data_IF_500601142820
#
_entry.id   IF_500601142820
#
_cell.length_a   1.000
_cell.length_b   1.000
_cell.length_c   1.000
_cell.angle_alpha   90.00
_cell.angle_beta   90.00
_cell.angle_gamma   90.00
#
_symmetry.space_group_name_H-M   'P 1'
#
loop_
_entity.id
_entity.type
_entity.pdbx_description
1 polymer ?
#
# COMPACT_ATOMS: atom_id res chain seq x y z
N UNK A 1 -1.94 23.52 13.67
CA UNK A 1 -3.06 22.62 12.93
C UNK A 1 -2.81 21.21 13.99
N UNK A 2 -4.04 21.02 15.05
CA UNK A 2 -4.17 19.82 16.23
C UNK A 2 -3.58 18.91 15.11
N UNK A 3 -2.80 18.22 15.67
CA UNK A 3 -2.43 16.76 15.47
C UNK A 3 -2.92 16.03 15.04
N UNK A 4 -3.04 15.21 13.89
CA UNK A 4 -3.95 14.38 13.91
C UNK A 4 -3.61 13.13 15.22
N UNK A 5 -5.20 13.20 15.51
CA UNK A 5 -4.66 11.78 16.57
C UNK A 5 -4.58 10.56 15.94
N UNK A 6 -3.48 9.93 15.93
CA UNK A 6 -3.04 8.47 15.26
C UNK A 6 -3.37 7.24 16.38
N UNK A 7 -4.02 6.29 16.02
CA UNK A 7 -3.76 4.85 16.76
C UNK A 7 -2.63 4.41 17.32
N UNK A 8 -1.81 4.91 18.34
CA UNK A 8 -0.70 4.28 18.91
C UNK A 8 -0.90 3.22 19.77
N UNK A 9 -0.15 2.41 19.67
CA UNK A 9 0.02 0.60 20.46
C UNK A 9 0.03 1.07 21.48
N UNK A 10 -0.74 0.45 22.76
CA UNK A 10 -0.67 0.60 24.46
C UNK A 10 0.16 -0.20 24.37
N UNK A 11 1.05 -0.06 25.85
CA UNK A 11 2.10 -1.42 26.18
C UNK A 11 1.56 -1.54 27.59
N UNK A 12 0.82 -2.87 28.68
CA UNK A 12 0.88 -3.14 29.71
C UNK A 12 2.35 -3.17 29.60
N UNK A 13 2.80 -2.93 30.56
CA UNK A 13 4.52 -2.86 30.95
C UNK A 13 4.56 -4.03 32.23
N UNK A 14 3.61 -4.30 32.89
CA UNK A 14 3.32 -5.85 33.40
C UNK A 14 3.42 -6.86 33.31
N UNK A 15 2.53 -7.19 31.76
CA UNK A 15 2.57 -8.52 31.01
C UNK A 15 3.62 -7.63 30.01
N UNK A 16 4.23 -6.93 29.87
CA UNK A 16 5.43 -6.86 28.24
C UNK A 16 6.07 -8.26 28.61
N UNK A 17 6.49 -9.04 27.85
CA UNK A 17 7.82 -10.32 28.04
C UNK A 17 8.87 -9.47 26.96
N UNK A 18 9.42 -8.29 26.71
CA UNK A 18 10.44 -7.76 26.18
C UNK A 18 10.85 -8.53 24.78
N UNK A 19 10.06 -9.62 24.63
CA UNK A 19 10.32 -10.47 23.50
C UNK A 19 10.76 -9.61 21.97
N UNK A 20 11.15 -8.26 21.77
CA UNK A 20 11.24 -7.74 20.72
C UNK A 20 10.01 -7.88 19.41
N UNK A 21 9.47 -9.38 19.40
CA UNK A 21 8.03 -9.29 18.54
C UNK A 21 7.70 -8.22 18.00
N UNK A 22 7.02 -7.46 18.58
CA UNK A 22 6.29 -6.42 18.57
C UNK A 22 7.55 -4.79 17.62
N UNK A 23 8.58 -4.89 18.25
CA UNK A 23 9.49 -4.15 17.28
C UNK A 23 9.95 -4.70 16.25
N UNK A 24 9.97 -5.68 16.03
CA UNK A 24 10.76 -6.58 14.21
C UNK A 24 9.09 -6.50 13.90
N UNK A 25 8.07 -6.61 14.12
CA UNK A 25 6.81 -6.62 13.14
C UNK A 25 6.61 -5.03 12.80
N UNK A 26 7.25 -4.08 13.52
CA UNK A 26 7.29 -2.61 13.20
C UNK A 26 7.66 -2.37 12.16
N UNK A 27 6.79 -2.12 10.41
CA UNK A 27 7.38 -1.87 9.85
C UNK A 27 8.56 -0.01 9.30
N UNK A 28 7.53 0.20 10.38
CA UNK A 28 7.71 2.30 10.45
C UNK A 28 9.23 2.05 11.65
N UNK A 29 9.79 1.53 12.46
CA UNK A 29 10.55 1.39 13.90
C UNK A 29 10.07 2.26 14.94
N UNK A 30 8.63 2.24 14.82
CA UNK A 30 8.13 3.23 15.60
C UNK A 30 8.22 2.77 17.15
N UNK A 31 8.23 1.52 17.27
CA UNK A 31 8.31 0.82 18.86
C UNK A 31 10.26 0.13 19.20
N UNK A 32 10.48 0.43 20.32
CA UNK A 32 11.78 -0.34 20.86
C UNK A 32 11.12 -1.07 22.21
N UNK A 33 12.23 -1.65 21.92
CA UNK A 33 12.32 -2.09 23.82
C UNK A 33 13.31 -1.68 24.65
N UNK A 34 12.97 -0.92 25.79
CA UNK A 34 13.66 -0.49 26.55
C UNK A 34 13.58 -0.68 27.58
N UNK A 35 14.31 -1.10 28.59
CA UNK A 35 15.07 -1.82 29.95
C UNK A 35 13.60 -3.13 30.03
N UNK A 36 14.00 -3.76 29.01
CA UNK A 36 12.80 -4.98 29.01
C UNK A 36 11.41 -4.97 28.45
N UNK A 37 11.10 -3.81 28.10
CA UNK A 37 9.73 -3.30 27.91
C UNK A 37 9.37 -2.96 26.47
N UNK A 38 8.46 -2.88 25.53
CA UNK A 38 8.50 -2.16 24.58
C UNK A 38 7.39 -0.85 25.07
N UNK A 39 7.98 -0.44 23.75
CA UNK A 39 7.82 1.33 24.07
C UNK A 39 7.63 1.78 22.77
N UNK A 40 6.78 2.89 22.90
CA UNK A 40 6.48 4.00 21.55
C UNK A 40 7.30 4.82 21.96
N UNK A 41 8.62 4.47 20.82
CA UNK A 41 9.65 5.92 20.83
C UNK A 41 9.90 7.02 19.66
N UNK A 42 8.65 6.69 18.80
CA UNK A 42 8.55 7.42 17.54
C UNK A 42 7.48 7.55 16.93
N UNK A 43 5.87 7.87 17.57
CA UNK A 43 4.62 7.99 17.87
C UNK A 43 4.53 8.86 16.68
N UNK A 44 4.95 10.02 16.52
CA UNK A 44 4.89 10.84 14.67
C UNK A 44 4.93 9.82 13.59
N UNK A 45 5.99 8.69 14.16
CA UNK A 45 6.06 7.96 12.36
C UNK A 45 4.99 6.45 12.72
N UNK A 46 4.04 6.54 13.79
CA UNK A 46 3.09 5.84 13.60
C UNK A 46 2.15 5.82 12.42
N UNK A 47 1.68 4.77 11.80
CA UNK A 47 0.74 5.05 10.56
C UNK A 47 -0.62 3.52 11.04
N UNK A 48 -0.51 3.79 12.11
CA UNK A 48 -1.87 2.88 13.24
C UNK A 48 -1.92 0.89 12.04
N UNK A 49 -0.88 1.16 11.53
CA UNK A 49 -1.02 -0.55 11.33
C UNK A 49 -1.14 -1.33 12.69
N UNK A 50 -1.80 -2.63 13.06
CA UNK A 50 -1.76 -3.16 13.87
C UNK A 50 -0.78 -4.39 13.67
N UNK A 51 0.06 -4.35 13.09
CA UNK A 51 1.02 -5.47 13.20
C UNK A 51 1.24 -5.86 14.60
N UNK A 52 2.38 -5.13 15.16
CA UNK A 52 2.83 -5.21 16.33
C UNK A 52 1.53 -6.15 17.88
N UNK A 53 0.43 -5.22 17.55
CA UNK A 53 -0.49 -6.07 18.19
C UNK A 53 -0.76 -7.28 18.14
N UNK A 54 -0.74 -8.27 16.83
CA UNK A 54 -1.06 -8.84 16.26
C UNK A 54 -0.37 -9.97 16.46
N UNK A 55 1.47 -9.73 16.67
CA UNK A 55 2.36 -10.57 16.58
C UNK A 55 2.74 -10.47 18.72
N UNK A 56 1.95 -9.92 19.27
CA UNK A 56 2.33 -9.55 21.03
C UNK A 56 1.22 -10.99 21.52
N UNK A 57 2.61 -12.00 21.70
CA UNK A 57 2.12 -13.49 22.02
C UNK A 57 0.98 -13.43 23.24
N UNK A 58 0.93 -12.46 24.14
CA UNK A 58 -0.33 -12.57 25.41
C UNK A 58 -0.67 -11.38 25.28
N UNK A 59 -0.58 -10.69 24.26
CA UNK A 59 -1.65 -9.48 23.95
C UNK A 59 -1.49 -8.09 25.17
N UNK A 60 -0.28 -8.19 25.82
CA UNK A 60 0.52 -6.82 25.84
C UNK A 60 0.67 -6.20 25.51
N UNK A 61 0.70 -5.69 24.08
CA UNK A 61 0.47 -5.07 23.62
C UNK A 61 -1.04 -4.54 22.45
N UNK A 62 -1.74 -3.44 22.92
CA UNK A 62 -3.49 -3.46 22.56
C UNK A 62 -3.03 -2.16 21.93
N UNK A 63 -4.41 -1.85 20.55
CA UNK A 63 -4.00 -0.36 20.16
C UNK A 63 -5.71 -0.39 20.57
N UNK A 64 -5.51 0.90 20.86
CA UNK A 64 -7.32 1.77 21.42
C UNK A 64 -7.78 2.49 20.00
N UNK A 65 -8.66 2.44 20.33
CA UNK A 65 -9.67 2.95 19.11
C UNK A 65 -9.95 4.82 19.37
N UNK A 66 -8.95 5.50 20.06
CA UNK A 66 -8.71 6.95 19.96
C UNK A 66 -8.07 7.47 18.92
N UNK A 67 -8.94 7.57 18.20
CA UNK A 67 -8.23 8.74 16.65
C UNK A 67 -8.96 8.35 15.04
N UNK A 68 -9.26 9.43 14.17
CA UNK A 68 -9.76 9.10 13.05
C UNK A 68 -8.74 8.46 12.14
N UNK A 69 -9.67 7.22 11.71
CA UNK A 69 -9.24 6.54 10.83
C UNK A 69 -8.95 7.20 9.52
N UNK A 70 -7.64 7.37 9.00
CA UNK A 70 -7.38 7.58 7.62
C UNK A 70 -7.57 6.62 6.54
N UNK A 71 -8.69 6.61 5.95
CA UNK A 71 -8.59 5.78 5.02
C UNK A 71 -8.82 4.34 4.98
N UNK A 72 -10.26 3.87 5.54
CA UNK A 72 -10.29 2.26 5.72
C UNK A 72 -11.36 2.34 4.80
N UNK A 73 -10.99 1.33 4.27
CA UNK A 73 -13.02 0.48 3.36
C UNK A 73 -13.33 0.11 4.49
N UNK A 74 -14.66 0.97 4.47
CA UNK A 74 -15.58 -0.01 5.47
C UNK A 74 -15.62 -1.51 5.40
N UNK A 75 -14.94 -2.79 6.22
CA UNK A 75 -14.72 -3.98 6.32
C UNK A 75 -15.07 -4.79 7.34
N UNK A 76 -16.03 -5.37 7.72
CA UNK A 76 -16.17 -6.70 8.74
C UNK A 76 -15.06 -6.93 9.51
N UNK A 77 -14.99 -7.83 10.52
CA UNK A 77 -13.59 -8.28 10.90
C UNK A 77 -13.15 -9.60 9.65
N UNK A 78 -13.61 -10.05 9.12
CA UNK A 78 -13.72 -11.16 8.19
C UNK A 78 -13.10 -10.51 6.67
N UNK A 79 -12.88 -8.70 6.58
CA UNK A 79 -12.49 -8.61 5.47
C UNK A 79 -13.45 -8.32 4.23
N UNK A 80 -14.92 -8.86 4.86
CA UNK A 80 -16.27 -8.55 4.11
C UNK A 80 -16.40 -7.01 3.83
N UNK A 81 -16.97 -6.38 2.68
CA UNK A 81 -17.74 -5.24 2.44
C UNK A 81 -18.78 -5.56 3.47
N UNK A 82 -19.07 -4.26 4.43
CA UNK A 82 -19.99 -3.92 4.98
C UNK A 82 -21.03 -3.86 4.03
N UNK A 83 -21.26 -2.89 2.52
CA UNK A 83 -22.44 -2.76 2.21
C UNK A 83 -22.80 -3.16 0.98
N UNK A 84 -21.56 -4.14 0.70
CA UNK A 84 -21.76 -5.28 -0.16
C UNK A 84 -21.61 -6.75 -0.24
N UNK A 85 -22.14 -7.46 0.88
CA UNK A 85 -22.20 -8.92 1.24
C UNK A 85 -21.75 -9.68 0.04
N UNK A 86 -20.72 -10.56 0.24
CA UNK A 86 -20.49 -11.33 -0.64
C UNK A 86 -19.23 -10.45 -1.43
N UNK A 87 -18.68 -9.80 -1.40
CA UNK A 87 -17.59 -8.89 -1.75
C UNK A 87 -16.33 -8.63 -0.51
N UNK A 88 -15.51 -9.56 -1.28
CA UNK A 88 -14.26 -9.22 0.02
C UNK A 88 -13.17 -8.29 -0.32
N UNK A 89 -12.02 -8.09 0.88
CA UNK A 89 -11.40 -6.72 0.10
C UNK A 89 -10.28 -7.17 0.94
N UNK A 90 -8.67 -7.81 0.08
CA UNK A 90 -7.55 -8.00 0.29
C UNK A 90 -6.55 -7.62 0.11
N UNK A 91 -5.53 -7.11 1.01
CA UNK A 91 -4.05 -6.38 0.15
C UNK A 91 -3.91 -5.09 0.69
N UNK A 92 -2.79 -4.76 0.07
CA UNK A 92 -2.89 -3.05 0.47
C UNK A 92 -3.83 -2.13 0.38
N UNK A 93 -5.06 -2.12 -0.07
CA UNK A 93 -6.26 -1.57 -0.18
C UNK A 93 -6.80 -1.56 1.45
N UNK A 94 -6.69 -2.54 2.07
CA UNK A 94 -7.03 -2.75 3.07
C UNK A 94 -6.33 -1.29 4.26
N UNK A 95 -5.32 -0.86 3.56
CA UNK A 95 -4.49 -0.09 4.44
C UNK A 95 -3.16 -0.79 5.27
N UNK A 96 -2.81 -1.67 4.49
CA UNK A 96 -1.66 -2.39 5.66
C UNK A 96 -0.37 -2.65 4.53
N UNK A 97 0.28 -2.12 3.86
CA UNK A 97 1.15 -2.79 2.73
C UNK A 97 2.49 -3.31 3.31
N UNK A 98 2.31 -4.76 2.98
CA UNK A 98 3.16 -5.56 2.91
C UNK A 98 3.19 -7.08 2.58
N UNK A 99 4.11 -7.38 2.21
CA UNK A 99 3.28 -8.89 1.02
C UNK A 99 3.18 -9.98 2.20
N UNK A 100 4.00 -9.85 3.17
CA UNK A 100 3.29 -11.00 4.39
C UNK A 100 1.86 -10.70 4.99
N UNK A 101 1.39 -9.84 4.86
CA UNK A 101 -0.01 -9.04 5.29
C UNK A 101 -1.26 -9.55 4.19
N UNK A 102 -0.65 -8.95 3.19
CA UNK A 102 -1.44 -9.22 1.65
C UNK A 102 -1.43 -11.29 1.78
N UNK A 103 -0.55 -11.82 2.03
CA UNK A 103 -0.79 -13.43 2.08
C UNK A 103 -1.98 -13.71 2.97
N UNK A 104 -1.50 -13.43 3.99
CA UNK A 104 -2.05 -13.90 5.17
C UNK A 104 -3.76 -13.64 4.89
N UNK A 105 -4.03 -12.35 4.79
CA UNK A 105 -5.14 -11.70 4.62
C UNK A 105 -6.06 -12.56 3.01
N UNK A 106 -5.45 -12.47 2.46
CA UNK A 106 -5.66 -13.40 1.48
C UNK A 106 -6.34 -14.90 1.67
N UNK A 107 -5.00 -15.74 2.19
CA UNK A 107 -5.68 -16.64 3.03
C UNK A 107 -7.27 -16.80 3.98
N UNK A 108 -7.06 -15.93 4.90
CA UNK A 108 -7.65 -15.90 5.65
C UNK A 108 -9.25 -15.92 4.90
N UNK A 109 -9.27 -14.26 4.06
CA UNK A 109 -11.10 -14.34 3.21
C UNK A 109 -11.07 -15.77 2.71
N UNK A 110 -10.30 -16.32 1.75
CA UNK A 110 -10.36 -17.64 1.09
C UNK A 110 -11.03 -18.82 1.94
N UNK A 111 -10.58 -18.96 3.80
CA UNK A 111 -10.99 -19.89 4.12
C UNK A 111 -12.50 -19.23 4.19
N UNK A 112 -12.86 -18.15 4.74
CA UNK A 112 -14.05 -17.86 5.29
C UNK A 112 -14.98 -18.04 4.39
N UNK A 113 -14.40 -17.68 3.22
CA UNK A 113 -15.66 -18.34 1.77
C UNK A 113 -15.89 -19.45 2.00
N UNK A 114 -14.67 -20.33 2.27
CA UNK A 114 -14.62 -21.76 2.30
C UNK A 114 -16.01 -22.35 3.08
N UNK A 115 -15.59 -21.95 3.90
CA UNK A 115 -16.18 -21.94 5.36
C UNK A 115 -18.08 -21.72 4.85
N UNK A 116 -17.99 -20.36 4.26
CA UNK A 116 -19.72 -19.83 4.21
C UNK A 116 -20.44 -20.34 2.97
N UNK A 117 -19.48 -20.37 1.96
CA UNK A 117 -20.29 -20.56 0.82
C UNK A 117 -20.46 -22.14 0.56
N UNK A 118 -22.25 -22.76 0.00
CA UNK A 118 -22.59 -24.15 0.03
C UNK A 118 -21.72 -25.15 -0.59
N UNK A 119 -21.72 -25.67 -0.17
CA UNK A 119 -20.93 -26.87 -1.95
C UNK A 119 -22.47 -27.53 -2.25
N UNK A 120 -21.96 -27.19 -3.78
CA UNK A 120 -22.77 -27.30 -4.57
C UNK A 120 -24.03 -26.48 -4.69
N UNK A 121 -24.51 -26.39 -6.04
CA UNK A 121 -25.64 -25.40 -6.20
C UNK A 121 -24.87 -24.15 -7.00
N UNK A 122 -24.11 -23.96 -7.28
CA UNK A 122 -23.44 -22.89 -8.02
C UNK A 122 -24.51 -22.33 -9.44
N UNK A 123 -25.21 -21.22 -9.65
CA UNK A 123 -25.87 -21.43 -10.62
C UNK A 123 -24.99 -21.71 -12.08
N UNK A 124 -25.39 -21.90 -12.96
CA UNK A 124 -25.06 -23.14 -14.68
C UNK A 124 -23.76 -21.90 -14.89
N UNK A 125 -22.44 -22.15 -15.13
CA UNK A 125 -21.96 -21.46 -15.50
C UNK A 125 -21.33 -20.32 -14.36
N UNK A 126 -21.65 -20.28 -13.13
CA UNK A 126 -20.97 -19.49 -12.62
C UNK A 126 -19.81 -20.18 -11.54
N UNK A 127 -18.81 -19.55 -11.66
CA UNK A 127 -17.55 -19.74 -10.39
C UNK A 127 -17.91 -19.88 -8.42
N UNK A 128 -17.36 -20.25 -8.20
CA UNK A 128 -17.91 -19.63 -6.69
C UNK A 128 -16.63 -18.87 -6.39
N UNK A 129 -15.92 -18.58 -6.67
CA UNK A 129 -15.21 -16.84 -6.73
C UNK A 129 -14.46 -16.50 -7.97
N UNK A 130 -14.70 -15.30 -8.06
CA UNK A 130 -13.46 -14.80 -9.01
C UNK A 130 -12.80 -13.53 -8.25
N UNK A 131 -11.16 -13.22 -8.08
CA UNK A 131 -10.67 -12.82 -7.51
C UNK A 131 -10.01 -11.68 -8.48
N UNK A 132 -9.74 -10.22 -8.22
CA UNK A 132 -9.69 -9.02 -8.93
C UNK A 132 -8.11 -8.55 -8.17
N UNK A 133 -7.11 -9.22 -9.07
CA UNK A 133 -5.51 -9.29 -9.25
C UNK A 133 -4.54 -10.03 -8.54
N UNK A 134 -3.52 -10.29 -9.22
CA UNK A 134 -2.31 -11.13 -9.06
C UNK A 134 -1.41 -11.13 -8.18
N UNK A 135 -2.00 -10.15 -7.40
CA UNK A 135 -1.05 -9.63 -6.64
C UNK A 135 -0.52 -11.02 -4.94
N UNK A 136 0.23 -10.97 -3.93
CA UNK A 136 0.19 -11.35 -3.33
C UNK A 136 -0.99 -12.18 -2.27
N UNK A 137 -2.27 -11.05 -2.40
CA UNK A 137 -3.10 -11.06 -1.59
C UNK A 137 -4.12 -12.25 -2.55
N UNK A 138 -4.45 -12.07 -3.61
CA UNK A 138 -4.61 -12.69 -4.35
C UNK A 138 -4.45 -13.97 -5.00
N UNK A 139 -3.46 -14.26 -5.03
CA UNK A 139 -2.44 -15.35 -5.61
C UNK A 139 -2.65 -16.56 -4.24
N UNK A 140 -2.78 -16.38 -3.14
CA UNK A 140 -2.79 -16.74 -1.68
C UNK A 140 -4.28 -17.25 -1.81
N UNK A 141 -4.87 -16.15 -1.89
CA UNK A 141 -6.55 -16.56 -1.78
C UNK A 141 -6.80 -17.58 -3.40
N UNK A 142 -6.20 -17.62 -4.49
CA UNK A 142 -6.39 -18.91 -5.39
C UNK A 142 -5.77 -19.82 -5.11
N UNK A 143 -4.90 -19.90 -4.19
CA UNK A 143 -4.03 -21.21 -3.78
C UNK A 143 -5.36 -21.89 -2.59
N UNK A 144 -5.39 -21.28 -1.66
CA UNK A 144 -6.46 -21.82 -0.84
C UNK A 144 -7.67 -22.24 -1.12
N UNK A 145 -8.44 -21.15 -2.15
CA UNK A 145 -9.44 -21.99 -2.72
C UNK A 145 -9.20 -23.17 -3.51
N UNK A 146 -8.31 -23.01 -4.55
CA UNK A 146 -8.07 -24.44 -5.52
C UNK A 146 -7.52 -25.68 -4.34
N UNK A 147 -7.05 -25.83 -3.04
CA UNK A 147 -6.63 -26.45 -1.69
C UNK A 147 -8.33 -27.12 -1.21
N UNK A 148 -9.20 -26.23 -0.96
CA UNK A 148 -10.66 -26.26 -0.50
C UNK A 148 -11.33 -27.03 -1.85
N UNK A 149 -10.75 -27.22 -2.91
CA UNK A 149 -11.21 -27.67 -4.36
C UNK A 149 -13.04 -26.44 -4.81
N UNK A 150 -12.56 -25.31 -4.37
CA UNK A 150 -13.54 -24.22 -4.89
C UNK A 150 -13.03 -23.51 -6.14
N UNK A 151 -13.89 -23.50 -7.36
CA UNK A 151 -13.67 -23.27 -9.07
C UNK A 151 -13.18 -21.62 -8.51
N UNK A 152 -12.09 -20.67 -9.30
CA UNK A 152 -11.89 -19.89 -8.83
C UNK A 152 -11.11 -19.29 -10.23
N UNK A 153 -11.51 -18.24 -10.92
CA UNK A 153 -10.29 -17.31 -11.75
C UNK A 153 -9.80 -16.15 -11.15
N UNK A 154 -8.90 -15.61 -11.17
CA UNK A 154 -7.50 -14.65 -10.87
C UNK A 154 -7.91 -13.76 -12.40
N UNK A 155 -8.18 -12.82 -12.17
CA UNK A 155 -7.97 -11.45 -13.18
C UNK A 155 -7.14 -10.58 -12.93
N UNK A 156 -5.94 -10.03 -13.88
CA UNK A 156 -5.54 -9.48 -13.69
C UNK A 156 -4.71 -8.60 -14.58
N UNK A 157 -4.64 -7.27 -14.47
CA UNK A 157 -4.57 -6.23 -15.27
C UNK A 157 -3.44 -5.70 -16.56
N UNK A 158 -2.09 -6.39 -15.65
CA UNK A 158 -0.61 -6.50 -16.07
C UNK A 158 -0.35 -7.79 -15.71
N UNK A 159 0.55 -7.83 -15.36
CA UNK A 159 1.50 -9.24 -15.07
C UNK A 159 1.20 -9.86 -13.74
N UNK A 160 1.57 -10.90 -13.74
CA UNK A 160 1.34 -11.89 -12.41
C UNK A 160 2.40 -11.12 -11.46
N UNK A 161 1.91 -10.94 -10.13
CA UNK A 161 2.71 -10.10 -9.17
C UNK A 161 3.16 -8.51 -10.03
N UNK A 162 2.53 -8.10 -10.63
CA UNK A 162 2.65 -6.77 -11.41
C UNK A 162 3.07 -5.87 -10.05
N UNK A 163 2.52 -6.13 -8.77
CA UNK A 163 3.42 -4.62 -7.84
C UNK A 163 4.95 -5.42 -7.29
N UNK A 164 5.24 -6.71 -7.25
CA UNK A 164 6.43 -6.93 -7.10
C UNK A 164 7.20 -6.21 -8.10
N UNK A 165 7.04 -6.73 -9.35
CA UNK A 165 7.99 -6.48 -10.63
C UNK A 165 8.00 -5.34 -10.83
N UNK A 166 7.16 -4.18 -10.50
CA UNK A 166 7.45 -2.78 -10.36
C UNK A 166 8.89 -2.61 -9.11
N UNK A 167 9.08 -3.17 -8.57
CA UNK A 167 10.46 -2.63 -7.62
C UNK A 167 12.08 -3.02 -8.29
N UNK A 168 12.54 -2.20 -7.89
CA UNK A 168 13.70 -2.13 -8.95
C UNK A 168 14.47 -3.03 -8.47
N UNK A 169 15.28 -3.33 -9.88
CA UNK A 169 16.29 -4.75 -9.81
C UNK A 169 17.41 -5.03 -8.90
N UNK A 170 17.33 -6.56 -8.30
CA UNK A 170 17.68 -7.09 -7.32
C UNK A 170 17.47 -6.23 -6.31
N UNK A 171 16.10 -5.75 -5.88
CA UNK A 171 15.71 -5.29 -4.74
C UNK A 171 15.91 -6.60 -4.01
N UNK A 172 16.35 -6.69 -2.75
CA UNK A 172 16.08 -7.83 -1.74
C UNK A 172 14.95 -7.45 -1.53
N UNK A 173 14.04 -8.36 -0.66
CA UNK A 173 12.91 -8.63 -0.36
C UNK A 173 12.84 -9.15 1.36
N UNK A 174 13.53 -8.22 2.00
CA UNK A 174 12.91 -8.72 3.81
C UNK A 174 12.02 -8.88 4.35
N UNK A 175 11.06 -9.53 3.70
CA UNK A 175 9.65 -10.49 4.51
C UNK A 175 10.66 -11.80 5.52
N UNK A 176 10.35 -11.91 6.13
CA UNK A 176 10.51 -13.37 7.23
C UNK A 176 9.47 -14.68 6.58
N UNK A 177 9.51 -15.76 6.48
CA UNK A 177 9.43 -16.79 5.99
C UNK A 177 8.39 -16.48 5.43
N UNK A 178 7.60 -16.05 4.01
CA UNK A 178 6.26 -16.16 3.40
C UNK A 178 5.60 -17.54 3.79
N UNK A 179 4.52 -18.13 4.98
CA UNK A 179 3.49 -19.00 5.16
C UNK A 179 2.47 -18.78 3.79
N UNK A 180 3.13 -19.82 2.76
CA UNK A 180 2.17 -20.00 1.57
C UNK A 180 0.67 -20.78 2.44
N UNK A 181 -0.86 -20.26 1.91
CA UNK A 181 -1.52 -21.67 2.09
C UNK A 181 -0.95 -22.51 1.03
N UNK A 182 -0.99 -24.08 2.18
CA UNK A 182 -1.14 -25.73 0.67
C UNK A 182 -0.09 -25.51 0.43
N UNK A 183 1.23 -24.60 0.53
CA UNK A 183 2.38 -24.84 -0.27
C UNK A 183 3.62 -25.17 1.09
N UNK A 184 3.09 -24.98 2.31
CA UNK A 184 4.54 -24.59 3.22
C UNK A 184 4.92 -23.30 3.22
N UNK A 185 5.89 -23.22 4.19
CA UNK A 185 6.54 -21.92 4.43
C UNK A 185 7.78 -21.35 3.14
N UNK A 186 7.23 -20.55 2.14
CA UNK A 186 8.33 -20.56 1.14
C UNK A 186 9.80 -19.93 2.43
N UNK A 187 10.93 -20.19 2.45
CA UNK A 187 12.21 -19.89 3.13
C UNK A 187 12.71 -19.17 2.33
N UNK A 188 12.53 -17.63 1.87
CA UNK A 188 13.34 -16.59 1.35
C UNK A 188 13.88 -15.96 2.56
N UNK A 189 15.59 -16.81 2.87
CA UNK A 189 16.53 -16.36 2.90
C UNK A 189 17.07 -15.41 1.80
N UNK A 190 16.71 -13.90 2.27
CA UNK A 190 17.01 -12.61 1.10
C UNK A 190 16.58 -13.04 0.05
N UNK A 191 15.64 -12.77 -0.24
CA UNK A 191 15.60 -14.07 -1.76
C UNK A 191 15.42 -12.02 -2.97
N UNK A 192 15.62 -12.13 -3.86
CA UNK A 192 15.23 -10.70 -5.03
C UNK A 192 14.11 -11.28 -5.39
N UNK A 193 13.95 -9.87 -5.86
CA UNK A 193 12.15 -10.02 -6.79
C UNK A 193 12.46 -10.48 -7.73
N UNK A 194 13.39 -10.97 -8.38
CA UNK A 194 12.93 -11.95 -9.73
C UNK A 194 13.01 -13.20 -9.10
N UNK A 195 13.85 -14.05 -8.07
CA UNK A 195 13.39 -14.89 -7.63
C UNK A 195 12.17 -15.42 -7.16
N UNK A 196 11.65 -13.86 -6.18
CA UNK A 196 10.33 -14.26 -5.81
C UNK A 196 9.24 -14.07 -5.89
N UNK A 197 9.71 -13.93 -7.97
CA UNK A 197 8.16 -13.89 -8.91
C UNK A 197 8.55 -14.64 -9.49
N UNK A 198 9.69 -15.37 -9.87
CA UNK A 198 9.60 -16.77 -10.35
C UNK A 198 9.51 -17.84 -9.56
N UNK A 199 9.31 -17.65 -8.20
CA UNK A 199 8.60 -18.96 -7.36
C UNK A 199 6.94 -18.65 -7.36
N UNK A 200 6.32 -17.59 -7.67
CA UNK A 200 4.56 -17.11 -7.57
C UNK A 200 4.22 -18.17 -9.00
N UNK A 201 5.60 -17.45 -10.40
CA UNK A 201 4.80 -18.21 -11.87
C UNK A 201 5.28 -20.09 -11.61
N UNK A 202 6.31 -20.48 -10.77
CA UNK A 202 6.19 -21.84 -10.80
C UNK A 202 5.30 -22.17 -9.69
N UNK A 203 4.46 -21.87 -8.51
CA UNK A 203 3.11 -22.40 -7.89
C UNK A 203 2.23 -22.07 -8.63
N UNK A 204 1.86 -21.21 -10.29
CA UNK A 204 0.80 -20.90 -10.76
C UNK A 204 1.04 -22.01 -11.69
N UNK A 205 2.05 -22.55 -11.90
CA UNK A 205 1.83 -23.73 -12.95
C UNK A 205 2.08 -24.85 -12.67
N UNK A 206 2.22 -24.77 -11.52
CA UNK A 206 2.48 -26.54 -10.82
C UNK A 206 0.93 -26.60 -10.09
N UNK A 207 0.00 -26.07 -9.37
CA UNK A 207 -1.20 -25.36 -8.78
C UNK A 207 -2.23 -25.62 -10.06
N UNK A 208 -2.23 -25.36 -11.24
CA UNK A 208 -2.40 -24.59 -12.42
C UNK A 208 -3.83 -23.95 -11.65
N UNK A 209 -3.59 -22.45 -11.65
CA UNK A 209 -4.71 -21.67 -10.80
C UNK A 209 -4.53 -20.74 -12.15
N UNK A 210 -5.60 -20.54 -12.47
CA UNK A 210 -6.47 -20.13 -14.04
C UNK A 210 -6.15 -18.44 -13.39
N UNK A 211 -5.12 -17.91 -14.23
CA UNK A 211 -4.74 -16.37 -14.41
C UNK A 211 -4.93 -15.98 -15.07
N UNK A 212 -5.37 -14.84 -15.66
CA UNK A 212 -5.68 -14.18 -17.12
C UNK A 212 -4.98 -12.77 -16.87
N UNK A 213 -4.18 -12.87 -17.21
CA UNK A 213 -2.81 -11.43 -17.61
C UNK A 213 -3.31 -10.94 -18.75
N UNK A 214 -3.24 -9.27 -18.16
CA UNK A 214 -4.17 -8.42 -19.67
C UNK A 214 -5.46 -8.09 -18.71
N UNK A 215 -6.32 -8.87 -18.01
CA UNK A 215 -7.61 -8.81 -17.59
C UNK A 215 -7.72 -7.34 -16.93
N UNK A 216 -8.17 -6.40 -17.26
CA UNK A 216 -8.53 -5.64 -16.72
C UNK A 216 -10.17 -5.38 -15.75
N UNK A 217 -10.67 -5.49 -14.86
CA UNK A 217 -11.79 -5.33 -14.15
C UNK A 217 -12.19 -3.83 -13.91
N UNK A 218 -13.67 -3.42 -14.78
CA UNK A 218 -14.01 -2.65 -15.00
C UNK A 218 -15.29 -2.56 -14.36
N UNK A 219 -15.85 -3.12 -13.38
CA UNK A 219 -16.74 -3.28 -12.82
C UNK A 219 -17.36 -4.52 -12.19
N UNK A 220 -18.04 -4.68 -10.99
CA UNK A 220 -18.37 -5.49 -10.34
C UNK A 220 -20.41 -5.27 -9.97
N UNK A 221 -21.04 -6.17 -10.67
CA UNK A 221 -22.37 -6.16 -9.85
C UNK A 221 -22.98 -6.66 -9.51
N UNK A 222 -23.95 -6.65 -8.27
CA UNK A 222 -24.68 -8.05 -7.25
C UNK A 222 -26.08 -8.14 -7.88
N UNK A 223 -26.30 -9.18 -8.78
CA UNK A 223 -27.35 -9.80 -9.62
C UNK A 223 -28.04 -11.22 -8.98
N UNK A 224 -29.33 -11.20 -8.41
CA UNK A 224 -29.97 -12.82 -8.58
C UNK A 224 -29.04 -13.41 -7.34
N UNK A 225 -28.20 -13.12 -6.38
CA UNK A 225 -27.45 -13.21 -5.93
C UNK A 225 -26.19 -13.94 -6.01
N UNK A 226 -25.73 -13.93 -7.16
CA UNK A 226 -24.10 -13.85 -7.66
C UNK A 226 -23.89 -12.58 -8.13
N UNK A 227 -22.62 -12.60 -8.72
CA UNK A 227 -21.71 -11.05 -9.24
C UNK A 227 -21.69 -11.62 -10.52
N UNK A 228 -21.90 -10.77 -11.47
CA UNK A 228 -21.24 -10.01 -12.80
C UNK A 228 -20.43 -9.18 -12.36
N UNK A 229 -19.25 -9.81 -13.27
CA UNK A 229 -17.79 -9.29 -13.06
C UNK A 229 -17.27 -8.80 -14.60
N UNK A 230 -17.58 -7.55 -15.14
CA UNK A 230 -17.38 -7.01 -16.05
C UNK A 230 -15.23 -6.74 -16.40
N UNK A 231 -15.01 -7.30 -17.38
CA UNK A 231 -13.40 -7.14 -17.10
C UNK A 231 -13.02 -6.67 -18.88
N UNK A 232 -11.92 -6.19 -19.40
CA UNK A 232 -11.71 -5.86 -20.34
C UNK A 232 -10.00 -6.32 -21.10
N UNK A 233 -10.20 -7.13 -22.22
CA UNK A 233 -9.01 -7.83 -22.25
C UNK A 233 -8.54 -7.47 -23.54
N UNK A 234 -7.42 -6.45 -23.53
CA UNK A 234 -6.89 -6.15 -25.33
C UNK A 234 -8.36 -4.81 -25.23
N UNK A 235 -9.20 -5.12 -26.51
CA UNK A 235 -10.12 -4.07 -27.19
C UNK A 235 -11.84 -5.02 -26.69
N UNK A 236 -11.32 -6.39 -26.07
CA UNK A 236 -12.76 -6.99 -25.71
C UNK A 236 -13.06 -6.77 -24.80
N UNK A 237 -14.72 -6.51 -24.36
CA UNK A 237 -15.44 -6.91 -23.01
C UNK A 237 -15.84 -8.01 -23.09
N UNK A 238 -15.71 -8.42 -22.17
CA UNK A 238 -16.01 -10.14 -21.01
C UNK A 238 -16.81 -9.55 -19.83
N UNK A 239 -16.93 -10.69 -19.23
CA UNK A 239 -17.72 -11.02 -18.16
C UNK A 239 -17.71 -12.23 -17.86
N UNK A 240 -17.50 -12.65 -16.75
CA UNK A 240 -17.62 -13.45 -15.35
C UNK A 240 -18.60 -13.67 -14.28
N UNK A 241 -19.40 -14.83 -14.22
CA UNK A 241 -19.98 -14.76 -13.35
C UNK A 241 -19.92 -15.66 -11.67
N UNK A 242 -19.88 -14.90 -10.69
CA UNK A 242 -19.70 -15.49 -9.70
C UNK A 242 -20.47 -15.41 -8.35
N UNK A 243 -20.04 -16.53 -7.38
CA UNK A 243 -21.05 -16.47 -5.88
C UNK A 243 -20.13 -15.36 -5.35
N UNK A 244 -18.65 -14.89 -5.10
CA UNK A 244 -18.25 -14.24 -4.21
C UNK A 244 -17.32 -13.51 -5.22
N UNK A 245 -16.54 -12.26 -4.51
CA UNK A 245 -16.22 -11.94 -5.33
C UNK A 245 -14.72 -11.03 -4.34
N UNK A 246 -13.62 -11.54 -4.38
CA UNK A 246 -12.01 -11.14 -3.72
C UNK A 246 -11.80 -9.95 -4.58
N UNK A 247 -11.82 -8.53 -3.88
CA UNK A 247 -10.78 -7.57 -4.40
C UNK A 247 -9.64 -7.46 -3.50
N UNK A 248 -8.90 -7.89 -4.56
CA UNK A 248 -7.01 -7.57 -4.53
C UNK A 248 -5.80 -6.90 -4.99
N UNK A 249 -6.27 -5.66 -5.56
CA UNK A 249 -6.06 -4.28 -6.64
C UNK A 249 -4.70 -3.83 -5.76
N UNK A 250 -4.65 -4.34 -4.49
CA UNK A 250 -3.50 -3.69 -3.71
C UNK A 250 -3.67 -2.08 -4.05
N UNK A 251 -2.63 -1.10 -3.92
CA UNK A 251 -2.59 -0.06 -4.08
C UNK A 251 -1.39 0.71 -5.04
N UNK A 252 -0.51 -0.62 -5.72
CA UNK A 252 0.70 0.17 -6.91
C UNK A 252 0.63 -0.15 -7.86
N UNK A 253 -0.64 -1.33 -8.57
CA UNK A 253 -0.77 -1.40 -9.76
C UNK A 253 -1.21 0.02 -10.40
N UNK A 254 -1.74 1.02 -9.50
CA UNK A 254 -1.91 2.45 -10.67
C UNK A 254 -1.63 3.56 -9.37
N UNK A 255 -0.08 3.99 -9.93
CA UNK A 255 0.82 4.78 -9.24
C UNK A 255 0.10 6.08 -9.46
N UNK A 256 0.20 6.84 -8.50
CA UNK A 256 -0.47 7.99 -8.60
C UNK A 256 0.55 9.42 -9.65
N UNK A 257 -0.63 9.74 -10.76
CA UNK A 257 0.00 10.78 -11.82
C UNK A 257 0.11 12.47 -11.15
N UNK A 258 1.48 12.90 -11.79
CA UNK A 258 1.31 14.16 -11.45
C UNK A 258 -0.29 14.99 -11.56
N UNK A 259 -0.62 15.47 -11.45
CA UNK A 259 -1.46 16.83 -11.87
C UNK A 259 -0.90 17.53 -12.54
N UNK A 260 -0.13 17.75 -13.61
CA UNK A 260 0.87 18.83 -13.84
C UNK A 260 0.62 18.80 -15.63
N UNK A 261 0.63 19.43 -16.42
CA UNK A 261 0.99 19.61 -17.91
C UNK A 261 2.44 18.84 -17.55
N UNK A 262 2.08 17.98 -18.75
CA UNK A 262 3.18 16.78 -18.90
C UNK A 262 3.13 17.15 -21.20
N UNK A 263 4.43 17.54 -21.28
CA UNK A 263 4.71 18.03 -22.47
C UNK A 263 4.48 16.32 -23.57
N UNK A 264 4.13 16.52 -24.91
CA UNK A 264 3.75 14.86 -25.34
C UNK A 264 5.42 14.31 -25.63
N UNK A 265 6.04 15.23 -26.04
CA UNK A 265 7.73 14.60 -26.60
C UNK A 265 8.41 14.22 -25.00
N UNK A 266 7.87 14.33 -23.91
CA UNK A 266 8.12 13.90 -22.05
C UNK A 266 7.76 12.85 -21.94
N UNK A 267 7.10 12.37 -22.52
CA UNK A 267 5.97 11.15 -21.42
C UNK A 267 6.99 9.49 -21.54
N UNK A 268 7.27 9.54 -22.70
CA UNK A 268 8.71 8.41 -22.77
C UNK A 268 9.82 8.38 -21.50
N UNK A 269 9.65 9.51 -21.37
CA UNK A 269 10.74 9.73 -19.76
C UNK A 269 10.40 10.39 -18.33
N UNK A 270 9.04 9.92 -18.46
CA UNK A 270 8.58 9.90 -16.98
C UNK A 270 8.49 8.65 -16.53
N UNK A 271 8.68 8.11 -15.52
CA UNK A 271 8.75 6.56 -15.28
C UNK A 271 7.98 6.92 -14.03
N UNK A 272 6.35 6.41 -13.48
CA UNK A 272 6.47 6.05 -12.45
C UNK A 272 6.66 5.27 -11.52
N UNK A 273 7.90 4.20 -11.41
CA UNK A 273 8.48 3.12 -11.20
C UNK A 273 10.04 3.18 -11.61
N UNK A 274 10.67 2.84 -10.31
CA UNK A 274 12.27 2.46 -10.83
C UNK A 274 12.33 1.07 -10.81
N UNK A 275 12.85 0.43 -11.94
CA UNK A 275 12.83 -0.71 -12.77
C UNK A 275 13.77 -1.13 -12.41
N UNK A 276 15.05 -0.42 -13.38
CA UNK A 276 16.58 -0.04 -13.53
C UNK A 276 17.19 0.98 -13.09
N UNK A 277 17.96 0.94 -12.43
CA UNK A 277 18.96 2.28 -12.16
C UNK A 277 19.67 2.46 -12.80
N UNK A 278 20.38 1.07 -13.44
CA UNK A 278 21.28 1.38 -14.50
C UNK A 278 21.15 1.93 -15.87
N UNK A 279 19.74 2.21 -15.71
CA UNK A 279 19.10 2.60 -17.23
C UNK A 279 19.37 4.17 -17.07
N UNK A 280 19.48 4.88 -16.08
CA UNK A 280 19.85 6.09 -15.78
C UNK A 280 21.24 6.70 -15.60
N UNK A 281 22.36 6.18 -15.46
CA UNK A 281 23.49 6.38 -15.97
C UNK A 281 23.96 7.64 -17.12
N UNK A 282 24.92 8.45 -16.52
CA UNK A 282 24.97 9.81 -17.26
C UNK A 282 23.94 10.62 -17.56
N UNK A 283 22.95 10.17 -17.04
CA UNK A 283 21.49 11.15 -17.19
C UNK A 283 20.95 12.03 -15.80
N UNK A 284 20.88 13.18 -16.27
CA UNK A 284 20.13 14.40 -14.97
C UNK A 284 18.66 13.87 -14.82
N UNK A 285 18.49 13.76 -13.68
CA UNK A 285 17.33 12.69 -13.20
C UNK A 285 16.78 13.51 -11.93
N UNK A 286 15.22 13.63 -12.42
CA UNK A 286 14.62 14.60 -11.30
C UNK A 286 13.59 13.80 -10.54
N UNK A 287 13.78 13.17 -9.26
CA UNK A 287 13.23 12.45 -8.23
C UNK A 287 11.67 12.86 -7.75
N UNK A 288 10.67 12.77 -7.91
CA UNK A 288 9.60 13.55 -7.28
C UNK A 288 9.04 13.17 -6.12
N UNK A 289 9.15 13.14 -4.91
CA UNK A 289 8.80 12.43 -3.75
C UNK A 289 9.46 12.15 -2.87
N UNK A 290 9.33 11.73 -1.58
CA UNK A 290 10.58 11.64 -0.34
C UNK A 290 10.02 10.44 0.36
N UNK A 291 9.40 9.40 0.27
CA UNK A 291 8.93 8.48 0.59
C UNK A 291 10.29 7.25 0.68
N UNK A 292 10.14 6.23 1.36
CA UNK A 292 11.16 5.19 0.93
C UNK A 292 11.48 4.94 -0.17
N UNK A 293 10.73 4.73 -1.12
CA UNK A 293 10.50 4.12 -2.50
C UNK A 293 11.35 5.25 -3.23
N UNK A 294 11.13 6.92 -2.92
CA UNK A 294 11.63 7.77 -3.66
C UNK A 294 13.12 8.03 -2.94
N UNK A 295 13.26 7.79 -2.25
CA UNK A 295 14.51 7.62 -1.26
C UNK A 295 15.25 6.49 -1.81
N UNK A 296 15.01 5.49 -1.97
CA UNK A 296 15.62 4.24 -1.88
C UNK A 296 16.13 4.55 -3.77
N UNK A 297 15.15 5.13 -4.27
CA UNK A 297 15.71 5.18 -5.64
C UNK A 297 16.60 6.29 -6.12
N UNK A 298 15.95 7.46 -5.27
CA UNK A 298 17.26 8.58 -5.61
C UNK A 298 18.84 8.02 -5.09
N UNK A 299 19.01 7.07 -4.16
CA UNK A 299 20.29 6.64 -3.53
C UNK A 299 20.48 5.66 -4.88
N UNK A 300 19.74 4.65 -5.64
CA UNK A 300 20.14 3.71 -6.35
C UNK A 300 20.50 4.08 -7.60
N UNK A 301 20.01 5.25 -8.22
CA UNK A 301 20.27 6.32 -9.18
C UNK A 301 21.70 7.08 -9.18
N UNK A 302 21.23 7.57 -7.74
CA UNK A 302 22.48 8.30 -7.43
C UNK A 302 24.39 7.14 -7.78
N UNK A 303 23.89 6.18 -7.06
CA UNK A 303 25.22 5.32 -7.44
C UNK A 303 25.85 4.96 -8.47
N UNK A 304 24.91 5.53 -9.78
CA UNK A 304 25.00 5.04 -11.03
C UNK A 304 26.16 6.07 -11.82
N UNK A 305 27.27 5.76 -12.69
CA UNK A 305 28.18 6.42 -13.58
C UNK A 305 27.40 7.68 -13.87
N UNK A 306 28.14 8.66 -13.26
CA UNK A 306 27.66 10.34 -13.91
C UNK A 306 26.24 10.50 -13.84
N UNK A 307 25.42 9.34 -13.22
CA UNK A 307 23.76 10.41 -12.76
C UNK A 307 23.68 11.11 -12.43
N UNK A 308 22.75 12.04 -12.52
CA UNK A 308 22.91 13.53 -11.48
C UNK A 308 21.25 13.84 -10.98
N UNK A 309 21.27 13.46 -9.68
CA UNK A 309 19.87 13.64 -8.98
C UNK A 309 19.53 14.82 -8.21
N UNK A 310 18.43 15.25 -8.79
CA UNK A 310 17.74 16.05 -8.10
C UNK A 310 16.46 15.36 -7.33
N UNK A 311 15.66 15.68 -5.80
CA UNK A 311 14.94 15.05 -5.63
C UNK A 311 13.36 16.63 -5.21
N UNK A 312 13.13 16.55 -5.84
CA UNK A 312 11.57 17.57 -5.45
C UNK A 312 10.53 16.81 -4.57
N UNK A 313 10.37 17.54 -3.09
CA UNK A 313 9.57 17.07 -2.21
C UNK A 313 8.90 18.13 -1.86
N UNK A 314 7.61 18.27 -1.72
CA UNK A 314 6.54 19.06 -1.39
C UNK A 314 7.02 19.03 0.59
N UNK A 315 7.50 18.19 0.89
CA UNK A 315 7.63 18.39 2.45
C UNK A 315 8.82 19.39 2.73
N UNK A 316 8.81 19.68 3.83
CA UNK A 316 9.99 20.74 4.04
C UNK A 316 10.97 20.29 5.16
N UNK A 317 10.79 18.73 4.88
CA UNK A 317 12.16 17.78 5.88
C UNK A 317 11.89 16.21 5.50
N UNK A 318 12.43 16.24 6.43
CA UNK A 318 11.95 14.05 6.20
C UNK A 318 11.03 13.84 7.21
N UNK A 319 9.57 13.82 6.68
CA UNK A 319 8.98 13.95 7.76
C UNK A 319 8.20 12.46 8.16
N UNK A 320 8.58 11.57 6.76
CA UNK A 320 8.18 10.05 7.48
C UNK A 320 9.10 9.60 6.63
N UNK A 321 9.51 8.15 6.83
CA UNK A 321 10.39 7.13 5.94
C UNK A 321 11.09 6.08 7.32
N UNK A 322 12.10 5.48 6.72
CA UNK A 322 12.83 4.42 7.67
C UNK A 322 14.00 5.16 8.39
N UNK A 323 14.61 4.73 8.75
CA UNK A 323 16.10 5.55 9.77
C UNK A 323 16.62 5.37 8.98
N UNK A 324 17.40 4.13 8.67
CA UNK A 324 18.34 3.68 7.57
C UNK A 324 18.24 4.85 6.18
N UNK A 325 16.80 4.55 5.49
CA UNK A 325 16.78 5.41 4.29
C UNK A 325 16.99 7.08 4.43
N UNK A 326 16.62 7.63 5.40
CA UNK A 326 16.92 8.66 5.88
C UNK A 326 18.73 9.04 6.33
N UNK A 327 18.82 8.09 6.73
CA UNK A 327 20.44 8.50 6.69
C UNK A 327 21.06 8.57 5.67
N UNK A 328 20.95 7.47 5.64
CA UNK A 328 21.56 7.56 3.85
C UNK A 328 21.21 8.61 3.02
N UNK A 329 20.30 9.10 2.80
CA UNK A 329 20.19 9.90 1.96
C UNK A 329 20.34 11.62 2.59
N UNK A 330 20.78 11.55 3.60
CA UNK A 330 21.28 12.71 4.40
C UNK A 330 22.59 13.02 4.04
N UNK A 331 23.20 11.62 4.34
CA UNK A 331 25.28 11.54 3.37
C UNK A 331 25.26 12.00 2.04
N UNK A 332 24.22 11.62 1.31
CA UNK A 332 24.40 11.46 -0.17
C UNK A 332 24.33 13.00 0.06
N UNK A 333 23.22 13.44 0.46
CA UNK A 333 23.20 14.78 0.33
C UNK A 333 24.63 15.98 0.68
N UNK A 334 25.30 15.25 2.03
CA UNK A 334 26.23 16.29 2.13
C UNK A 334 27.34 15.76 1.68
N UNK A 335 27.41 14.64 1.01
CA UNK A 335 28.46 14.33 -0.37
C UNK A 335 28.16 15.01 -1.87
N UNK A 336 26.95 15.54 -1.56
CA UNK A 336 26.73 16.03 -2.71
C UNK A 336 26.27 15.43 -3.77
N UNK A 337 25.96 13.89 -3.82
CA UNK A 337 25.43 13.02 -4.80
C UNK A 337 24.27 13.20 -5.07
N UNK A 338 23.52 13.72 -4.21
CA UNK A 338 21.82 14.06 -4.34
C UNK A 338 21.45 15.41 -3.88
N UNK A 339 20.89 16.35 -4.64
CA UNK A 339 20.78 17.94 -4.28
C UNK A 339 18.78 17.28 -3.86
N UNK A 340 18.22 18.17 -2.85
CA UNK A 340 17.00 18.23 -2.45
C UNK A 340 16.62 19.23 -2.20
N UNK A 341 15.27 19.81 -2.69
CA UNK A 341 14.18 20.59 -3.35
C UNK A 341 13.16 20.31 -1.97
N UNK A 342 13.37 20.64 -1.11
CA UNK A 342 11.96 20.83 -0.40
C UNK A 342 11.26 21.97 -0.39
N UNK A 343 9.96 21.60 0.43
CA UNK A 343 9.17 22.76 0.29
C UNK A 343 8.38 23.14 -1.25
N UNK A 344 9.40 22.24 -2.20
CA UNK A 344 8.97 22.47 -3.81
C UNK A 344 7.99 21.30 -4.17
N UNK A 345 7.30 21.38 -5.50
CA UNK A 345 6.59 20.86 -6.23
C UNK A 345 6.95 20.83 -7.76
N UNK A 346 6.77 20.06 -8.68
CA UNK A 346 6.95 19.99 -9.68
C UNK A 346 5.38 20.89 -10.87
N UNK A 347 6.09 21.92 -11.48
CA UNK A 347 4.63 22.76 -11.93
C UNK A 347 4.37 22.41 -13.47
N UNK A 348 5.55 22.07 -14.19
CA UNK A 348 5.13 21.45 -15.60
C UNK A 348 6.65 20.60 -15.78
N UNK A 349 6.38 19.62 -16.75
CA UNK A 349 7.44 18.33 -17.37
C UNK A 349 7.58 19.06 -19.44
N UNK A 350 8.45 20.09 -19.24
CA UNK A 350 8.61 19.63 -20.61
C UNK A 350 9.68 18.99 -21.69
N UNK A 351 10.05 18.81 -22.63
CA UNK A 351 11.00 18.06 -23.34
C UNK A 351 12.38 17.44 -22.76
N UNK A 352 13.02 18.60 -22.24
CA UNK A 352 14.30 18.42 -21.59
C UNK A 352 14.31 19.11 -20.51
N UNK A 353 13.70 19.41 -19.55
CA UNK A 353 13.38 20.05 -18.39
C UNK A 353 12.14 20.54 -17.64
N UNK A 354 12.40 20.25 -16.54
CA UNK A 354 11.11 20.16 -15.17
C UNK A 354 11.51 21.96 -14.56
N UNK A 355 9.69 22.25 -14.46
CA UNK A 355 9.70 23.54 -13.77
C UNK A 355 9.22 23.54 -12.48
N UNK A 356 9.91 24.01 -11.71
CA UNK A 356 9.60 23.54 -10.61
C UNK A 356 9.39 24.61 -9.26
N UNK A 357 8.42 24.52 -8.83
CA UNK A 357 7.92 25.91 -8.02
C UNK A 357 8.04 25.90 -6.52
N UNK A 358 7.78 26.54 -5.72
CA UNK A 358 7.45 26.60 -4.52
C UNK A 358 5.80 25.64 -4.19
N UNK A 359 5.65 25.08 -2.88
CA UNK A 359 4.91 24.48 -2.99
C UNK A 359 3.48 25.47 -1.95
N UNK A 360 2.48 25.50 -3.11
CA UNK A 360 1.38 25.91 -2.60
C UNK A 360 1.32 27.55 -3.92
N UNK A 361 2.40 27.57 -4.41
CA UNK A 361 2.34 28.31 -5.22
C UNK A 361 2.89 29.97 -4.72
N UNK A 362 3.26 30.59 -5.37
CA UNK A 362 4.11 32.03 -4.94
C UNK A 362 5.28 31.98 -5.46
N UNK A 363 5.87 33.05 -5.66
CA UNK A 363 8.04 32.88 -5.56
C UNK A 363 8.45 32.31 -7.32
N UNK A 364 9.71 32.61 -7.14
CA UNK A 364 10.06 32.24 -8.69
C UNK A 364 10.09 30.71 -8.80
N UNK A 365 9.78 30.59 -10.53
CA UNK A 365 9.69 29.19 -11.09
C UNK A 365 10.81 28.67 -11.62
N UNK A 366 11.80 27.71 -10.85
CA UNK A 366 12.97 27.27 -11.65
C UNK A 366 12.93 26.56 -12.73
N UNK A 367 13.83 26.44 -13.29
CA UNK A 367 13.77 25.41 -14.95
C UNK A 367 14.62 24.77 -14.70
N UNK A 368 14.57 22.96 -14.12
CA UNK A 368 16.03 22.12 -14.05
C UNK A 368 15.88 21.52 -15.40
N UNK A 369 17.11 21.36 -15.68
CA UNK A 369 17.42 20.10 -16.62
C UNK A 369 17.20 18.83 -16.17
N UNK A 370 16.41 18.24 -17.14
CA UNK A 370 16.17 16.83 -16.55
C UNK A 370 16.05 16.34 -18.02
N UNK A 371 16.73 14.59 -18.43
CA UNK A 371 16.84 13.59 -18.90
C UNK A 371 15.65 12.56 -18.67
N UNK A 372 15.38 12.57 -17.60
CA UNK A 372 14.32 11.78 -16.37
C UNK A 372 13.66 12.24 -15.51
N UNK A 373 12.25 11.86 -16.18
CA UNK A 373 11.57 12.27 -14.48
C UNK A 373 10.58 11.16 -13.70
N UNK A 374 11.21 10.78 -12.18
CA UNK A 374 11.51 9.45 -11.84
C UNK A 374 9.92 9.52 -10.32
N UNK A 375 8.48 9.27 -10.94
CA UNK A 375 7.63 10.27 -9.95
C UNK A 375 7.38 8.83 -8.86
N UNK A 376 7.33 9.34 -7.79
CA UNK A 376 7.44 8.17 -6.36
C UNK A 376 6.88 8.92 -5.92
N UNK A 377 5.29 9.52 -5.88
CA UNK A 377 4.58 10.62 -4.49
C UNK A 377 3.43 9.21 -4.12
N UNK A 378 3.57 8.36 -4.15
CA UNK A 378 3.10 6.78 -3.22
C UNK A 378 1.98 6.72 -4.43
N UNK A 379 0.98 5.63 -4.54
CA UNK A 379 -0.22 4.85 -5.11
C UNK A 379 -1.12 5.02 -3.97
N UNK A 380 -2.31 4.59 -4.96
CA UNK A 380 -3.62 4.82 -4.35
C UNK A 380 -4.58 3.56 -4.76
N UNK A 381 -5.14 3.16 -3.98
CA UNK A 381 -6.61 1.89 -4.20
C UNK A 381 -7.00 2.73 -5.86
N UNK A 382 -7.62 1.82 -6.30
CA UNK A 382 -8.32 2.14 -7.55
C UNK A 382 -10.08 2.23 -7.02
N UNK A 383 -9.82 3.94 -6.43
CA UNK A 383 -11.45 4.55 -5.84
C UNK A 383 -12.66 3.87 -7.03
N UNK A 384 -12.07 5.18 -8.23
CA UNK A 384 -12.46 4.77 -9.05
C UNK A 384 -13.90 3.23 -9.38
N UNK A 385 -12.74 1.97 -9.46
CA UNK A 385 -13.37 0.51 -9.44
C UNK A 385 -14.43 0.37 -8.15
N UNK A 386 -13.50 0.54 -6.85
CA UNK A 386 -14.18 0.56 -5.72
C UNK A 386 -15.31 1.49 -5.31
N UNK A 387 -15.63 1.95 -5.79
CA UNK A 387 -17.04 3.08 -5.84
C UNK A 387 -18.01 2.56 -6.64
N UNK A 388 -17.46 1.84 -8.30
CA UNK A 388 -18.38 1.17 -8.81
C UNK A 388 -18.55 0.04 -8.34
N UNK A 389 -18.44 -0.61 -7.40
CA UNK A 389 -18.65 -1.90 -6.75
C UNK A 389 -19.52 -1.76 -5.76
N UNK A 390 -19.50 -0.14 -4.90
CA UNK A 390 -20.68 0.24 -4.15
C UNK A 390 -19.46 0.14 -2.47
N UNK A 391 -17.93 0.46 -2.98
CA UNK A 391 -17.00 0.37 -1.62
C UNK A 391 -16.75 1.97 -1.90
N UNK A 392 -17.29 2.64 -0.99
CA UNK A 392 -16.79 3.78 -1.36
C UNK A 392 -15.42 4.06 -0.30
N UNK A 393 -14.99 5.45 -0.20
CA UNK A 393 -13.78 5.53 0.95
C UNK A 393 -14.45 5.94 1.99
N UNK A 394 -14.26 6.02 3.18
CA UNK A 394 -14.92 7.09 4.53
C UNK A 394 -15.41 8.35 4.42
N UNK A 395 -15.93 8.96 4.56
CA UNK A 395 -15.95 10.05 4.49
C UNK A 395 -15.41 10.96 5.23
N UNK A 396 -14.49 11.64 4.55
CA UNK A 396 -13.88 13.06 5.34
C UNK A 396 -15.00 13.77 5.85
N UNK A 397 -15.12 13.37 7.25
CA UNK A 397 -15.78 14.51 7.95
C UNK A 397 -15.11 15.82 8.02
N UNK A 398 -15.10 16.62 7.16
CA UNK A 398 -14.41 18.28 7.16
C UNK A 398 -14.73 18.67 8.23
N UNK A 399 -13.89 18.82 9.29
CA UNK A 399 -14.80 19.49 10.18
C UNK A 399 -14.75 21.17 9.96
N UNK A 400 -16.21 21.42 9.56
CA UNK A 400 -16.50 22.83 9.56
C UNK A 400 -16.41 23.30 10.87
N UNK A 401 -16.61 24.75 10.97
CA UNK A 401 -15.88 25.71 11.89
C UNK A 401 -17.65 25.82 12.72
N UNK A 402 -18.07 25.11 13.62
CA UNK A 402 -19.50 24.58 13.73
C UNK A 402 -19.60 23.78 15.29
N UNK A 403 -18.86 24.11 16.44
CA UNK A 403 -19.53 23.35 17.65
C UNK A 403 -18.55 23.78 18.36
N UNK A 404 -18.23 25.45 18.35
CA UNK A 404 -18.00 26.00 19.90
C UNK A 404 -19.02 27.03 20.45
N UNK A 405 -19.91 26.26 20.97
CA UNK A 405 -21.18 26.81 21.75
C UNK A 405 -21.97 25.97 22.52
N UNK A 406 -22.18 26.02 24.03
CA UNK A 406 -22.71 24.55 24.89
C UNK A 406 -21.72 23.68 25.41
N UNK A 407 -20.42 24.40 25.99
CA UNK A 407 -19.83 23.63 27.42
C UNK A 407 -19.65 24.90 28.33
N UNK A 408 -20.76 25.43 29.39
CA UNK A 408 -20.24 26.82 29.66
C UNK A 408 -21.49 26.33 31.37
N UNK A 409 -21.02 25.48 31.98
CA UNK A 409 -21.67 25.30 33.03
C UNK A 409 -21.01 24.55 33.50
N UNK A 410 -20.22 25.07 34.31
CA UNK A 410 -19.63 24.63 36.20
C UNK A 410 -20.01 25.62 36.70
N UNK A 411 -21.05 25.17 37.61
CA UNK A 411 -20.44 25.41 39.23
C UNK A 411 -19.84 24.81 39.65
N UNK A 412 -18.84 26.07 40.34
CA UNK A 412 -17.91 25.83 41.48
C UNK A 412 -18.20 25.96 42.92
N UNK A 413 -18.47 24.88 43.66
CA UNK A 413 -18.71 24.75 45.17
C UNK A 413 -17.98 26.18 45.72
N UNK A 414 -18.88 26.34 47.04
CA UNK A 414 -18.04 26.23 48.39
C UNK A 414 -19.01 27.31 48.89
N UNK A 415 -19.54 26.80 50.28
CA UNK A 415 -20.22 26.87 51.37
C UNK A 415 -19.91 28.66 51.87
N UNK A 416 -20.99 28.67 53.20
CA UNK A 416 -20.87 29.44 54.25
C UNK A 416 -20.50 30.70 54.51
N UNK A 417 -21.32 31.50 55.50
CA UNK A 417 -20.99 32.77 56.15
C UNK A 417 -21.92 33.87 55.88
N UNK A 418 -22.69 34.33 56.56
CA UNK A 418 -23.67 35.93 56.93
C UNK A 418 -24.61 35.96 56.57
#
# INVERSE_FOLDING_TARGET
MPAKKRKLPTIDASRCLGCHACVEACPFDVLAVESYVAKVVRPEECCGVVLCAQVCPNGSLTIRDEGEVVTRVPLTEHLESERVPGVFVAGDVTGMPLIKNAIAQGDRVARRIAETLPRGSAPAGALDVVIVGAGPAGLASALRLGGEGRSCVVLEQGALASSILSFPRGKIVHDPPLSLPVEGDLWLEETTKEALVAQWQRIVRQRRIDVREGSRVTGVVAEEGVFRVAFVTGDREETLVARRVIVATGRRGSPKALDVPIAPEAEGRVHYALVDAAAFARKRVVVVGLGDSAMEAALAIAKQPGARVTVVARADGFVRGKAKNVAEMERAIAEGAVVVRFGAEVNAIGARQVRVGRRGGGGPVDTLPADAVVVLVGGQPSWDLLEKIGICAPEQKVAGPENFAEAGAYESASEAGG
#
